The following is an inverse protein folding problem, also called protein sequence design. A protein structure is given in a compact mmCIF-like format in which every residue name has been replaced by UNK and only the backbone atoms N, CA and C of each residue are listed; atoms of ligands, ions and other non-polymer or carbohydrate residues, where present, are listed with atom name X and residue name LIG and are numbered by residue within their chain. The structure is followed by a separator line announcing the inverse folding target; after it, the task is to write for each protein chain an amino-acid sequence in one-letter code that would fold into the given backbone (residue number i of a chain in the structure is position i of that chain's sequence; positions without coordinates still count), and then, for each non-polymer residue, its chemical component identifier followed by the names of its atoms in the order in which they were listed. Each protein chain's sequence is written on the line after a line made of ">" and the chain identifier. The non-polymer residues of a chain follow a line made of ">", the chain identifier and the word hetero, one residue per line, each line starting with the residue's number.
data_IF_292312835091
#
_entry.id   IF_292312835091
#
_cell.length_a   1.000
_cell.length_b   1.000
_cell.length_c   1.000
_cell.angle_alpha   90.00
_cell.angle_beta   90.00
_cell.angle_gamma   90.00
#
_symmetry.space_group_name_H-M   'P 1'
#
loop_
_entity.id
_entity.type
_entity.pdbx_description
1 polymer ?
#
# COMPACT_ATOMS: atom_id res chain seq x y z
N UNK A 1 3.25 -13.59 -10.93
CA UNK A 1 1.89 -13.51 -10.41
C UNK A 1 0.59 -12.51 -10.54
N UNK A 2 -0.41 -12.73 -10.97
CA UNK A 2 -1.36 -12.03 -11.86
C UNK A 2 -1.86 -10.73 -10.58
N UNK A 3 -1.19 -10.60 -9.58
CA UNK A 3 -1.23 -9.33 -8.71
C UNK A 3 -0.42 -7.95 -9.20
N UNK A 4 1.12 -9.26 -9.92
CA UNK A 4 2.38 -8.20 -10.32
C UNK A 4 1.34 -7.65 -11.76
N UNK A 5 0.96 -8.20 -12.20
CA UNK A 5 -0.23 -7.58 -13.73
C UNK A 5 -0.95 -6.21 -13.42
N UNK A 6 -2.00 -6.30 -12.18
CA UNK A 6 -2.85 -5.86 -11.59
C UNK A 6 -2.30 -4.68 -11.24
N UNK A 7 -1.21 -4.21 -10.89
CA UNK A 7 -0.19 -3.02 -10.65
C UNK A 7 0.18 -2.38 -11.60
N UNK A 8 0.85 -3.20 -12.96
CA UNK A 8 1.15 -2.90 -13.87
C UNK A 8 -0.22 -2.03 -14.46
N UNK A 9 -1.54 -3.01 -14.72
CA UNK A 9 -2.28 -2.32 -15.58
C UNK A 9 -2.85 -0.83 -14.68
N UNK A 10 -3.24 -1.05 -13.50
CA UNK A 10 -3.39 0.20 -12.37
C UNK A 10 -3.08 1.34 -12.80
N UNK A 11 -1.51 1.32 -12.62
CA UNK A 11 -0.25 2.32 -13.00
C UNK A 11 -0.11 3.24 -14.45
N UNK A 12 -0.80 2.24 -15.37
CA UNK A 12 -1.01 2.57 -16.95
C UNK A 12 -2.14 2.87 -17.42
N UNK A 13 -3.08 2.49 -16.66
CA UNK A 13 -4.22 3.13 -17.56
C UNK A 13 -4.04 4.86 -17.94
N UNK A 14 -3.87 5.46 -16.93
CA UNK A 14 -3.93 7.19 -17.54
C UNK A 14 -2.78 7.61 -18.17
N UNK A 15 -2.37 6.79 -18.43
CA UNK A 15 -1.28 6.90 -19.41
C UNK A 15 -1.90 6.09 -20.95
N UNK A 16 -2.97 5.46 -20.58
CA UNK A 16 -3.82 4.83 -22.41
C UNK A 16 -5.08 5.22 -22.44
N UNK A 17 -5.77 5.70 -21.17
CA UNK A 17 -7.03 6.11 -21.30
C UNK A 17 -6.84 7.94 -20.77
N UNK A 18 -7.15 8.77 -21.99
CA UNK A 18 -7.42 9.76 -21.38
C UNK A 18 -8.57 10.66 -21.48
N UNK A 19 -10.08 10.13 -21.93
CA UNK A 19 -11.02 10.18 -21.80
C UNK A 19 -11.52 10.01 -19.88
N UNK A 20 -12.31 11.13 -19.41
CA UNK A 20 -12.07 10.65 -18.05
C UNK A 20 -13.30 9.06 -17.86
N UNK A 21 -14.77 9.15 -18.76
CA UNK A 21 -15.60 8.25 -18.26
C UNK A 21 -15.12 6.79 -19.22
N UNK A 22 -14.08 6.49 -19.49
CA UNK A 22 -13.45 5.66 -20.54
C UNK A 22 -12.61 5.13 -19.01
N UNK A 23 -11.84 6.02 -18.40
CA UNK A 23 -10.88 6.07 -17.26
C UNK A 23 -11.53 5.27 -16.05
N UNK A 24 -12.91 6.10 -15.91
CA UNK A 24 -13.22 5.77 -14.64
C UNK A 24 -14.03 4.58 -14.81
N UNK A 25 -14.45 3.73 -15.84
CA UNK A 25 -14.83 2.88 -16.00
C UNK A 25 -13.97 1.38 -16.19
N UNK A 26 -13.03 1.99 -17.01
CA UNK A 26 -11.53 0.87 -16.16
C UNK A 26 -11.29 0.68 -15.22
N UNK A 27 -11.25 1.72 -14.31
CA UNK A 27 -11.25 1.85 -12.98
C UNK A 27 -11.97 0.80 -12.23
N UNK A 28 -13.14 0.93 -12.71
CA UNK A 28 -14.77 0.15 -11.98
C UNK A 28 -14.26 -1.34 -12.14
N UNK A 29 -13.91 -1.73 -13.83
CA UNK A 29 -12.86 -2.84 -13.85
C UNK A 29 -12.59 -3.54 -12.91
N UNK A 30 -11.25 -2.97 -12.81
CA UNK A 30 -9.84 -3.06 -11.90
C UNK A 30 -10.46 -3.42 -9.99
N UNK A 31 -11.39 -2.41 -9.94
CA UNK A 31 -11.81 -2.66 -8.38
C UNK A 31 -12.68 -3.78 -8.68
N UNK A 32 -13.46 -4.71 -9.30
CA UNK A 32 -14.29 -5.85 -9.41
C UNK A 32 -13.06 -6.37 -8.95
N UNK A 33 -12.01 -7.23 -10.65
CA UNK A 33 -10.64 -7.81 -10.14
C UNK A 33 -10.27 -7.94 -8.85
N UNK A 34 -10.02 -6.58 -8.34
CA UNK A 34 -9.65 -6.41 -6.74
C UNK A 34 -10.58 -7.42 -5.45
N UNK A 35 -11.73 -7.39 -5.99
CA UNK A 35 -12.92 -8.13 -4.80
C UNK A 35 -13.03 -9.33 -5.28
N UNK A 36 -12.57 -9.52 -6.96
CA UNK A 36 -12.45 -11.37 -6.67
C UNK A 36 -11.12 -12.12 -6.39
N UNK A 37 -9.59 -10.99 -6.32
CA UNK A 37 -8.88 -11.73 -5.57
C UNK A 37 -8.53 -11.90 -4.37
N UNK A 38 -9.10 -10.81 -3.71
CA UNK A 38 -10.06 -11.16 -1.86
C UNK A 38 -10.87 -11.49 -1.65
N UNK A 39 -11.90 -12.32 -2.35
CA UNK A 39 -12.59 -13.02 -2.52
C UNK A 39 -12.35 -14.92 -2.98
N UNK A 40 -11.40 -15.00 -3.26
CA UNK A 40 -10.49 -16.05 -4.01
C UNK A 40 -9.66 -16.07 -2.49
N UNK A 41 -8.83 -15.38 -2.03
CA UNK A 41 -8.22 -15.56 -0.66
C UNK A 41 -8.53 -15.73 0.35
N UNK A 42 -9.89 -14.72 0.75
CA UNK A 42 -10.77 -15.69 2.05
C UNK A 42 -11.15 -16.81 2.07
N UNK A 43 -11.98 -17.19 0.91
CA UNK A 43 -12.61 -18.35 0.53
C UNK A 43 -12.14 -19.72 0.76
N UNK A 44 -10.80 -19.34 -0.31
CA UNK A 44 -10.15 -20.66 -1.07
C UNK A 44 -10.37 -20.88 -2.14
N UNK A 45 -11.34 -20.26 -2.86
CA UNK A 45 -12.24 -21.03 -4.19
C UNK A 45 -11.41 -19.86 -5.08
N UNK A 46 -10.76 -20.69 -5.66
CA UNK A 46 -9.43 -20.67 -7.10
C UNK A 46 -10.06 -20.34 -8.10
N UNK A 47 -11.58 -20.77 -8.25
CA UNK A 47 -12.24 -20.61 -9.54
C UNK A 47 -12.53 -19.06 -9.54
N UNK A 48 -12.67 -18.23 -8.48
CA UNK A 48 -12.81 -16.77 -8.66
C UNK A 48 -11.40 -15.86 -9.13
N UNK A 49 -10.13 -16.90 -9.46
CA UNK A 49 -9.35 -16.00 -10.16
C UNK A 49 -9.52 -16.13 -11.72
N UNK A 50 -10.02 -16.70 -12.76
CA UNK A 50 -10.26 -16.05 -13.83
C UNK A 50 -11.25 -15.50 -13.72
N UNK A 51 -12.34 -14.88 -13.19
CA UNK A 51 -13.44 -13.97 -12.90
C UNK A 51 -12.24 -12.79 -12.53
N UNK A 52 -11.15 -12.20 -12.03
CA UNK A 52 -10.23 -11.72 -11.64
C UNK A 52 -9.48 -11.35 -12.78
N UNK A 53 -9.00 -12.60 -13.38
CA UNK A 53 -8.36 -12.24 -14.82
C UNK A 53 -8.89 -11.41 -16.28
N UNK A 54 -10.12 -12.54 -16.23
CA UNK A 54 -11.37 -11.42 -17.05
C UNK A 54 -11.54 -9.67 -17.06
N UNK A 55 -11.94 -9.71 -15.65
CA UNK A 55 -12.06 -8.43 -15.54
C UNK A 55 -11.04 -7.38 -15.52
N UNK A 56 -9.66 -7.73 -15.44
CA UNK A 56 -8.13 -6.98 -15.46
C UNK A 56 -8.13 -7.06 -16.63
N UNK A 57 -8.36 -7.75 -17.44
CA UNK A 57 -8.18 -7.67 -19.00
C UNK A 57 -9.22 -7.17 -19.98
N UNK A 58 -10.24 -7.76 -20.35
CA UNK A 58 -11.31 -7.61 -21.48
C UNK A 58 -12.16 -6.74 -20.44
N UNK A 59 -12.45 -6.65 -18.91
CA UNK A 59 -13.13 -5.24 -18.65
C UNK A 59 -12.46 -4.05 -18.97
N UNK A 60 -10.96 -4.36 -18.43
CA UNK A 60 -10.46 -3.02 -19.02
C UNK A 60 -10.68 -2.76 -20.00
N UNK A 61 -10.01 -3.28 -21.00
CA UNK A 61 -10.23 -3.32 -22.30
C UNK A 61 -11.87 -2.66 -22.81
N UNK A 62 -12.39 -3.79 -22.48
CA UNK A 62 -14.24 -2.99 -22.94
C UNK A 62 -14.95 -1.71 -22.77
N UNK A 63 -13.63 -1.23 -21.42
CA UNK A 63 -14.14 0.53 -20.99
C UNK A 63 -13.64 1.51 -22.02
N UNK A 64 -12.88 1.34 -22.88
CA UNK A 64 -12.85 2.48 -24.79
C UNK A 64 -14.67 2.95 -24.90
N UNK A 65 -14.87 4.01 -25.18
CA UNK A 65 -15.51 4.55 -25.71
C UNK A 65 -14.67 4.72 -26.94
N UNK A 66 -13.92 5.13 -27.72
CA UNK A 66 -13.21 5.05 -28.54
C UNK A 66 -11.52 5.04 -28.95
N UNK A 67 -11.48 4.49 -30.14
CA UNK A 67 -10.20 3.79 -30.22
C UNK A 67 -9.01 4.76 -29.60
N UNK A 68 -8.38 4.40 -28.54
CA UNK A 68 -6.95 4.93 -28.24
C UNK A 68 -6.21 4.81 -29.17
N UNK A 69 -6.15 6.85 -29.35
CA UNK A 69 -5.08 7.56 -30.40
C UNK A 69 -3.40 7.30 -29.81
N UNK A 70 -2.63 7.51 -30.82
CA UNK A 70 -1.23 7.68 -30.83
C UNK A 70 -0.86 5.90 -30.37
N UNK A 71 0.59 6.77 -29.71
CA UNK A 71 1.48 5.61 -28.97
C UNK A 71 1.69 5.55 -27.69
N UNK A 72 1.82 4.82 -26.82
CA UNK A 72 1.74 4.81 -25.44
C UNK A 72 2.70 3.71 -24.76
N UNK A 73 3.88 4.23 -24.16
CA UNK A 73 5.24 4.29 -23.84
C UNK A 73 4.56 3.53 -22.46
N UNK A 74 4.56 2.25 -22.34
CA UNK A 74 3.90 1.27 -20.87
C UNK A 74 5.34 1.37 -20.30
N UNK A 75 5.42 1.82 -18.90
CA UNK A 75 6.24 1.96 -17.80
C UNK A 75 5.63 0.53 -16.55
N UNK A 76 7.23 0.04 -15.93
CA UNK A 76 7.14 -0.96 -14.76
C UNK A 76 6.27 -0.53 -13.75
N UNK A 77 5.97 -1.10 -12.47
CA UNK A 77 5.17 -0.59 -12.06
C UNK A 77 5.79 0.30 -10.75
N UNK A 78 5.98 1.52 -10.52
CA UNK A 78 6.95 1.78 -9.53
C UNK A 78 6.17 1.31 -7.57
N UNK A 79 4.81 1.86 -7.61
CA UNK A 79 4.56 1.40 -6.53
C UNK A 79 5.06 -0.29 -5.90
N UNK A 80 5.09 -1.26 -6.67
CA UNK A 80 5.98 -2.26 -6.37
C UNK A 80 7.43 -2.20 -5.41
N UNK A 81 8.34 -1.05 -6.55
CA UNK A 81 9.05 -0.92 -6.37
C UNK A 81 9.59 0.17 -4.51
N UNK A 82 8.60 1.09 -4.62
CA UNK A 82 8.33 2.11 -3.29
C UNK A 82 7.95 1.15 -2.52
N UNK A 83 6.84 -0.15 -2.23
CA UNK A 83 6.51 -0.89 -1.27
C UNK A 83 7.26 -1.72 -0.60
N UNK A 84 8.72 -2.11 -1.86
CA UNK A 84 9.74 -3.19 -1.43
C UNK A 84 10.71 -2.07 -0.46
N UNK A 85 10.68 -1.04 -1.42
CA UNK A 85 12.13 -0.35 -0.74
C UNK A 85 11.32 0.09 0.79
N UNK A 86 10.24 0.44 1.33
CA UNK A 86 9.67 0.78 2.55
C UNK A 86 9.30 -0.48 3.34
N UNK A 87 9.62 -1.76 2.48
CA UNK A 87 8.72 -2.82 3.75
C UNK A 87 10.16 -3.58 4.97
N UNK A 88 11.12 -3.21 5.31
CA UNK A 88 11.86 -3.46 6.22
C UNK A 88 11.48 -2.41 7.31
N UNK A 89 11.41 -1.01 6.28
CA UNK A 89 11.12 -0.03 7.61
C UNK A 89 9.47 0.23 8.37
N UNK A 90 8.96 -0.80 7.56
CA UNK A 90 7.46 -0.43 7.73
C UNK A 90 7.35 -1.96 8.89
N UNK A 91 7.99 -2.89 8.46
CA UNK A 91 7.99 -3.83 9.62
C UNK A 91 8.51 -3.56 10.75
N UNK A 92 10.22 -3.06 11.04
CA UNK A 92 10.41 -2.65 12.35
C UNK A 92 9.68 -1.81 12.94
N UNK A 93 8.99 -0.75 12.21
CA UNK A 93 7.91 0.20 12.76
C UNK A 93 7.10 -0.32 13.38
N UNK A 94 6.24 -1.67 12.86
CA UNK A 94 5.37 -2.32 13.41
C UNK A 94 5.84 -3.06 14.57
N UNK A 95 6.65 -3.58 14.68
CA UNK A 95 7.43 -4.26 15.78
C UNK A 95 7.81 -3.22 17.23
N UNK A 96 8.36 -2.28 16.81
CA UNK A 96 8.29 -0.73 17.69
C UNK A 96 6.29 -0.69 18.44
N UNK A 97 5.56 -0.17 17.55
CA UNK A 97 4.56 -0.40 17.49
C UNK A 97 3.60 -1.40 18.32
N UNK A 98 4.10 -2.13 18.58
CA UNK A 98 3.68 -3.62 19.08
C UNK A 98 3.96 -3.67 20.60
N UNK A 99 5.20 -2.95 20.83
CA UNK A 99 6.05 -3.13 21.99
C UNK A 99 5.74 -2.03 23.02
N UNK A 100 5.16 -0.84 22.15
CA UNK A 100 4.65 0.53 22.79
C UNK A 100 3.17 -0.12 23.41
N UNK A 101 2.55 -0.69 22.13
CA UNK A 101 1.20 -0.37 22.42
C UNK A 101 0.79 -1.62 23.90
N UNK A 102 1.50 -2.70 23.83
CA UNK A 102 1.43 -3.47 25.23
C UNK A 102 1.91 -2.95 26.42
N UNK A 103 2.85 -1.93 26.52
CA UNK A 103 3.14 -1.01 27.61
C UNK A 103 1.89 0.44 27.64
N UNK A 104 1.02 0.42 26.73
CA UNK A 104 0.72 1.45 27.08
C UNK A 104 -0.81 1.07 26.98
N UNK A 105 -1.73 -0.10 26.94
CA UNK A 105 -2.39 -1.07 26.85
C UNK A 105 -3.44 -0.73 25.55
N UNK A 106 -3.19 -0.33 24.45
CA UNK A 106 -3.52 0.17 23.33
C UNK A 106 -3.34 -0.78 21.87
N UNK A 107 -3.74 -0.35 20.62
CA UNK A 107 -3.58 -1.51 19.61
C UNK A 107 -2.36 -0.37 19.04
N UNK A 108 -1.81 -1.54 18.44
CA UNK A 108 -0.61 -1.10 17.19
C UNK A 108 -0.90 -0.16 16.91
N UNK A 109 -2.13 0.20 15.74
CA UNK A 109 -2.60 1.00 14.64
C UNK A 109 -2.75 2.39 15.56
N UNK A 110 -3.19 2.19 16.56
CA UNK A 110 -3.44 3.60 17.44
C UNK A 110 -1.60 4.08 17.92
N UNK A 111 -1.14 3.34 17.74
CA UNK A 111 -0.01 3.62 18.40
C UNK A 111 0.76 4.27 17.24
N UNK A 112 0.86 3.68 16.10
CA UNK A 112 1.27 4.56 14.46
C UNK A 112 0.95 5.58 14.03
N UNK A 113 -0.65 5.57 14.75
CA UNK A 113 -1.42 6.97 14.15
C UNK A 113 -1.66 8.28 14.68
N UNK A 114 -1.28 8.34 16.21
CA UNK A 114 -1.64 8.84 16.84
C UNK A 114 0.07 9.07 18.39
N UNK A 115 0.98 7.92 18.31
CA UNK A 115 1.75 8.44 19.20
C UNK A 115 3.35 8.69 18.49
N UNK A 116 3.09 8.05 17.11
CA UNK A 116 4.55 7.92 16.55
C UNK A 116 4.61 9.93 15.93
N UNK A 117 3.74 9.84 15.93
CA UNK A 117 3.96 11.76 15.43
C UNK A 117 4.28 12.45 16.05
N UNK A 118 3.59 12.14 17.23
CA UNK A 118 4.35 12.77 18.57
C UNK A 118 5.34 12.92 19.26
N UNK A 119 5.96 11.22 18.98
CA UNK A 119 7.62 11.19 19.28
C UNK A 119 8.44 11.77 18.22
N UNK A 120 7.71 12.10 17.18
CA UNK A 120 8.67 12.86 15.48
C UNK A 120 8.60 13.89 16.18
N UNK A 121 7.77 15.03 16.59
CA UNK A 121 7.48 15.86 16.86
C UNK A 121 8.85 16.26 18.06
N UNK A 122 8.81 15.69 19.34
CA UNK A 122 9.48 15.68 20.03
C UNK A 122 10.85 15.23 19.84
N UNK A 123 11.56 14.88 18.52
CA UNK A 123 13.02 14.18 18.09
C UNK A 123 13.25 15.84 17.52
N UNK A 124 12.35 16.40 16.98
CA UNK A 124 12.65 18.38 16.23
C UNK A 124 13.22 18.72 17.72
N UNK A 125 12.74 18.73 18.47
CA UNK A 125 12.65 19.47 19.71
C UNK A 125 13.96 19.41 20.22
N UNK A 126 13.95 17.97 21.87
CA UNK A 126 15.08 17.94 22.65
C UNK A 126 14.94 16.11 22.33
N UNK A 127 13.82 15.71 22.40
CA UNK A 127 13.65 14.10 22.40
C UNK A 127 13.40 13.28 23.67
N UNK A 128 13.10 14.10 24.83
CA UNK A 128 12.85 13.58 25.87
C UNK A 128 11.98 12.36 26.13
N UNK A 129 10.73 12.32 25.35
CA UNK A 129 9.52 11.37 25.73
C UNK A 129 10.47 9.99 24.79
N UNK A 130 11.36 10.55 23.46
CA UNK A 130 12.07 9.68 22.75
C UNK A 130 13.51 8.59 24.02
N UNK A 131 14.08 9.22 24.49
CA UNK A 131 14.92 8.98 25.66
C UNK A 131 13.75 8.09 26.84
N UNK A 132 12.84 8.53 27.12
CA UNK A 132 12.47 7.21 28.09
C UNK A 132 11.98 6.36 27.66
N UNK A 133 11.37 6.59 26.31
CA UNK A 133 10.74 5.51 25.29
C UNK A 133 12.04 4.61 25.16
N UNK A 134 12.78 5.09 24.74
CA UNK A 134 13.91 4.02 24.68
C UNK A 134 14.60 3.42 25.78
N UNK A 135 14.72 3.36 26.82
CA UNK A 135 14.70 3.13 28.28
C UNK A 135 13.90 1.92 28.56
N UNK A 136 12.38 2.46 28.53
CA UNK A 136 11.40 1.19 28.95
C UNK A 136 11.06 0.14 27.88
N UNK A 137 11.35 0.41 26.22
CA UNK A 137 11.49 -0.43 25.66
C UNK A 137 12.94 -1.11 25.00
N UNK A 138 14.19 -1.01 25.70
CA UNK A 138 15.40 -1.57 25.55
C UNK A 138 15.71 -1.10 24.30
N UNK A 139 14.69 -0.04 23.12
CA UNK A 139 15.18 -0.03 21.88
C UNK A 139 16.33 0.82 21.85
N UNK A 140 17.61 0.94 21.39
CA UNK A 140 18.48 2.43 20.82
C UNK A 140 17.49 3.50 20.66
N UNK A 141 17.62 4.45 20.73
CA UNK A 141 17.34 5.93 20.34
C UNK A 141 17.58 6.67 19.30
N UNK A 142 19.21 5.74 18.89
CA UNK A 142 19.53 6.44 17.40
C UNK A 142 18.57 5.38 16.48
N UNK A 143 18.27 4.41 16.64
CA UNK A 143 17.52 2.97 15.79
C UNK A 143 15.72 3.86 15.94
N UNK A 144 15.04 4.67 17.07
CA UNK A 144 13.90 4.82 16.86
C UNK A 144 13.80 6.06 16.34
N UNK A 145 14.98 7.14 16.28
CA UNK A 145 15.09 8.20 15.18
C UNK A 145 15.08 7.46 14.28
N UNK A 146 15.60 6.89 13.64
CA UNK A 146 15.82 6.37 12.15
C UNK A 146 14.23 5.85 11.67
N UNK A 147 13.64 5.29 12.65
CA UNK A 147 12.25 4.52 12.04
C UNK A 147 11.37 5.33 12.20
N UNK A 148 11.38 6.38 13.24
CA UNK A 148 10.08 7.31 13.58
C UNK A 148 9.99 9.12 13.36
N UNK A 149 11.54 9.08 12.54
CA UNK A 149 11.96 10.09 12.11
C UNK A 149 11.17 10.66 11.04
#
# INVERSE_FOLDING_TARGET
>A
DPRFVFRWIEENLPLFYKEPKALRSAYDALSRADLFFRRASETGRMGLLSYSIDMMTFGVCTSKTQKPTGWVKFRFPDIIRKRSATKEIRKEAKEIALMLAKKLHISSSKVIEEIFPIIKEDIKRKGLILEHISHEIGVPKERLKEIIG
#
